data_IF_602146382771
#
_entry.id   IF_602146382771
#
_cell.length_a   1.000
_cell.length_b   1.000
_cell.length_c   1.000
_cell.angle_alpha   90.00
_cell.angle_beta   90.00
_cell.angle_gamma   90.00
#
_symmetry.space_group_name_H-M   'P 1'
#
loop_
_entity.id
_entity.type
_entity.pdbx_description
1 polymer ?
#
# COMPACT_ATOMS: atom_id res chain seq x y z
N UNK A 1 -8.50 27.15 5.36
CA UNK A 1 -8.67 26.49 5.77
C UNK A 1 -8.50 25.94 5.98
N UNK A 2 -8.28 26.05 5.98
CA UNK A 2 -8.26 25.71 6.04
C UNK A 2 -7.38 25.54 5.53
N UNK A 3 -7.40 25.06 5.95
CA UNK A 3 -7.00 24.63 6.38
C UNK A 3 -6.85 24.67 6.26
N UNK A 4 -6.33 24.67 6.34
CA UNK A 4 -5.64 24.24 6.38
C UNK A 4 -5.35 24.28 6.94
N UNK A 5 -4.86 24.30 7.01
CA UNK A 5 -4.87 23.98 7.77
C UNK A 5 -4.71 23.19 7.32
N UNK A 6 -4.27 23.10 7.96
CA UNK A 6 -3.96 22.85 7.93
C UNK A 6 -3.74 22.10 8.24
N UNK A 7 -3.22 21.99 8.20
CA UNK A 7 -3.37 21.34 8.44
C UNK A 7 -2.65 21.49 10.04
N UNK A 8 -3.08 21.72 10.49
CA UNK A 8 -2.80 22.13 11.18
C UNK A 8 -2.97 22.22 11.83
N UNK A 9 -2.31 22.41 12.25
CA UNK A 9 -2.93 22.22 12.53
C UNK A 9 -2.80 21.58 13.26
N UNK A 10 -1.77 22.19 14.22
CA UNK A 10 -1.98 21.03 14.89
C UNK A 10 -2.69 20.30 13.93
N UNK A 11 -3.01 19.29 14.32
CA UNK A 11 -4.21 18.00 13.39
C UNK A 11 -5.63 18.38 14.43
N UNK A 12 -6.17 18.40 13.48
CA UNK A 12 -7.77 17.68 14.27
C UNK A 12 -7.86 16.12 13.95
N UNK A 13 -9.10 16.33 14.89
CA UNK A 13 -9.73 15.01 15.39
C UNK A 13 -9.70 14.19 13.96
N UNK A 14 -9.39 13.04 13.59
CA UNK A 14 -9.91 12.62 12.08
C UNK A 14 -8.86 12.57 10.92
N UNK A 15 -8.10 13.91 11.24
CA UNK A 15 -6.78 13.84 10.36
C UNK A 15 -6.14 12.72 9.99
N UNK A 16 -5.63 11.95 8.62
CA UNK A 16 -4.40 11.33 8.73
C UNK A 16 -3.31 11.65 8.10
N UNK A 17 -2.46 12.30 8.94
CA UNK A 17 -1.33 12.63 8.79
C UNK A 17 -0.31 12.12 7.45
N UNK A 18 -0.31 10.50 7.25
CA UNK A 18 0.27 9.87 6.30
C UNK A 18 -0.63 9.35 5.40
N UNK A 19 -1.11 10.09 4.15
CA UNK A 19 -2.21 9.15 3.30
C UNK A 19 -0.95 9.04 1.74
N UNK A 20 -0.65 8.03 1.47
CA UNK A 20 0.36 7.89 0.13
C UNK A 20 -0.43 7.03 -0.87
N UNK A 21 -0.42 7.33 -2.02
CA UNK A 21 -0.43 6.38 -3.16
C UNK A 21 1.07 5.81 -3.68
N UNK A 22 0.80 4.40 -3.86
CA UNK A 22 1.66 3.48 -4.34
C UNK A 22 1.03 3.01 -5.44
N UNK A 23 1.88 2.26 -6.29
CA UNK A 23 1.97 1.64 -7.21
C UNK A 23 2.96 0.06 -7.05
N UNK A 24 2.15 -0.95 -7.58
CA UNK A 24 3.35 -2.09 -7.28
C UNK A 24 2.61 -2.92 -8.63
N UNK A 25 3.37 -3.92 -8.71
CA UNK A 25 2.91 -5.04 -9.87
C UNK A 25 2.96 -6.46 -9.04
N UNK A 26 2.54 -7.59 -9.21
CA UNK A 26 1.61 -8.68 -8.97
C UNK A 26 1.70 -9.66 -10.06
N UNK A 27 2.63 -10.89 -9.92
CA UNK A 27 2.37 -11.79 -11.16
C UNK A 27 1.20 -12.94 -10.92
N UNK A 28 0.49 -13.06 -9.57
CA UNK A 28 -0.26 -13.65 -9.11
C UNK A 28 -1.65 -13.05 -10.00
N UNK A 29 -2.88 -13.92 -10.20
CA UNK A 29 -3.78 -13.21 -10.71
C UNK A 29 -4.65 -12.85 -9.89
N UNK A 30 -5.76 -11.62 -10.24
CA UNK A 30 -6.17 -10.07 -9.46
C UNK A 30 -7.14 -10.50 -8.45
N UNK A 31 -7.77 -12.29 -8.33
CA UNK A 31 -8.14 -12.56 -7.01
C UNK A 31 -7.54 -13.04 -5.65
N UNK A 32 -6.28 -13.82 -6.18
CA UNK A 32 -5.52 -14.75 -5.75
C UNK A 32 -4.52 -13.49 -4.55
N UNK A 33 -4.08 -12.16 -5.82
CA UNK A 33 -3.63 -11.12 -5.22
C UNK A 33 -4.11 -10.19 -4.21
N UNK A 34 -5.67 -9.54 -4.19
CA UNK A 34 -6.21 -9.24 -3.04
C UNK A 34 -6.24 -10.19 -2.03
N UNK A 35 -6.88 -11.47 -1.85
CA UNK A 35 -6.73 -12.48 -0.92
C UNK A 35 -5.43 -12.46 0.20
N UNK A 36 -4.49 -12.25 -0.87
CA UNK A 36 -2.77 -12.60 0.05
C UNK A 36 -2.63 -11.27 0.60
N UNK A 37 -3.15 -9.84 -0.19
CA UNK A 37 -2.67 -9.02 0.32
C UNK A 37 -3.45 -8.82 1.62
N UNK A 38 -4.86 -9.13 1.34
CA UNK A 38 -5.32 -8.34 2.60
C UNK A 38 -5.22 -9.26 3.93
N UNK A 39 -4.81 -10.82 3.93
CA UNK A 39 -4.35 -11.30 4.18
C UNK A 39 -3.13 -11.01 5.34
N UNK A 40 -2.29 -10.61 4.69
CA UNK A 40 -0.91 -10.35 4.93
C UNK A 40 -0.94 -8.74 6.07
N UNK A 41 -1.90 -8.14 5.10
CA UNK A 41 -2.49 -6.80 5.85
C UNK A 41 -2.47 -6.69 7.33
N UNK A 42 -3.60 -7.98 7.30
CA UNK A 42 -4.10 -8.18 8.70
C UNK A 42 -3.36 -8.48 9.90
N UNK A 43 -2.87 -9.38 9.20
CA UNK A 43 -1.77 -10.10 9.65
C UNK A 43 -0.59 -9.46 10.54
N UNK A 44 -0.21 -8.22 10.53
CA UNK A 44 0.53 -7.45 10.49
C UNK A 44 -0.24 -6.43 11.76
N UNK A 45 -1.36 -6.36 11.54
CA UNK A 45 -2.30 -5.37 12.54
C UNK A 45 -2.85 -4.49 11.98
N UNK A 46 -2.58 -4.42 10.53
CA UNK A 46 -3.42 -3.62 9.39
C UNK A 46 -4.97 -3.49 9.32
N UNK A 47 -5.32 -2.99 8.62
CA UNK A 47 -6.80 -3.20 8.44
C UNK A 47 -7.06 -2.51 6.95
N UNK A 48 -8.00 -2.88 6.27
CA UNK A 48 -8.95 -2.62 4.69
C UNK A 48 -10.05 -2.28 4.80
N UNK A 49 -9.53 -0.68 4.56
CA UNK A 49 -11.16 0.10 4.18
C UNK A 49 -11.73 -0.26 2.97
N UNK A 50 -11.29 -0.83 1.67
CA UNK A 50 -11.69 -0.88 0.17
C UNK A 50 -10.63 -1.69 -0.44
N UNK A 51 -11.37 -2.54 -1.24
CA UNK A 51 -10.58 -2.71 -2.45
C UNK A 51 -11.62 -3.00 -3.21
N UNK A 52 -11.06 -3.09 -4.42
CA UNK A 52 -11.64 -3.73 -6.06
C UNK A 52 -11.26 -4.12 -6.90
N UNK A 53 -11.43 -4.27 -7.83
CA UNK A 53 -10.30 -5.12 -9.13
C UNK A 53 -11.22 -4.75 -10.39
N UNK A 54 -10.63 -4.36 -11.64
CA UNK A 54 -11.12 -4.12 -12.89
C UNK A 54 -11.26 -5.33 -13.81
N UNK A 55 -11.45 -5.15 -15.09
CA UNK A 55 -11.71 -5.93 -15.97
C UNK A 55 -9.95 -6.01 -16.64
N UNK A 56 -9.65 -5.50 -16.20
CA UNK A 56 -7.92 -4.87 -17.03
C UNK A 56 -6.65 -5.72 -15.77
N UNK A 57 -7.20 -5.84 -14.65
CA UNK A 57 -6.09 -6.64 -14.13
C UNK A 57 -5.82 -5.88 -12.84
N UNK A 58 -6.22 -4.74 -12.67
CA UNK A 58 -6.05 -3.84 -11.82
C UNK A 58 -5.97 -3.76 -10.50
N UNK A 59 -5.98 -3.91 -9.09
CA UNK A 59 -6.65 -3.89 -7.78
C UNK A 59 -6.00 -2.97 -7.30
N UNK A 60 -6.84 -2.05 -6.62
CA UNK A 60 -7.13 -1.35 -5.67
C UNK A 60 -7.42 -1.48 -4.35
N UNK A 61 -6.13 -1.39 -3.42
CA UNK A 61 -6.84 -1.80 -1.87
C UNK A 61 -5.91 0.00 -1.16
N UNK A 62 -7.63 0.38 -0.41
CA UNK A 62 -7.20 1.53 0.08
C UNK A 62 -7.05 0.67 1.54
N UNK A 63 -5.89 0.85 2.04
CA UNK A 63 -5.66 -0.05 4.04
C UNK A 63 -5.01 1.23 4.75
N UNK A 64 -5.08 0.77 6.11
CA UNK A 64 -4.17 1.81 6.79
C UNK A 64 -3.73 0.72 7.75
N UNK A 65 -2.76 1.55 8.81
CA UNK A 65 -2.09 0.33 9.53
C UNK A 65 -1.29 1.66 10.96
N UNK A 66 -1.27 1.27 11.78
CA UNK A 66 -0.26 2.06 12.85
C UNK A 66 1.34 2.39 12.07
N UNK A 67 1.84 3.72 12.44
CA UNK A 67 2.98 3.88 11.81
C UNK A 67 4.12 2.90 12.41
N UNK A 68 3.95 2.64 13.76
CA UNK A 68 4.66 1.64 14.47
C UNK A 68 5.10 0.28 13.62
N UNK A 69 4.30 -0.22 12.98
CA UNK A 69 4.14 -1.02 12.08
C UNK A 69 4.53 -0.96 10.36
N UNK A 70 5.25 -0.28 10.44
CA UNK A 70 5.21 0.34 8.77
C UNK A 70 6.70 -0.81 8.27
N UNK A 71 7.72 -0.67 9.18
CA UNK A 71 8.23 -1.66 8.62
C UNK A 71 7.83 -3.42 8.42
N UNK A 72 7.02 -3.65 9.27
CA UNK A 72 6.14 -4.78 8.88
C UNK A 72 5.54 -4.85 8.07
N UNK A 73 4.74 -3.94 7.74
CA UNK A 73 3.72 -3.89 6.31
C UNK A 73 4.98 -3.89 5.42
N UNK A 74 5.33 -2.94 5.27
CA UNK A 74 6.52 -3.52 3.85
C UNK A 74 7.31 -4.49 3.66
N UNK A 75 8.01 -4.98 4.43
CA UNK A 75 8.14 -6.57 4.75
C UNK A 75 7.46 -7.88 4.14
N UNK A 76 6.28 -7.88 5.10
CA UNK A 76 5.44 -8.95 4.07
C UNK A 76 4.98 -8.18 3.08
N UNK A 77 4.31 -7.05 2.37
CA UNK A 77 4.27 -6.82 1.11
C UNK A 77 5.01 -7.66 0.15
N UNK A 78 6.10 -7.30 0.35
CA UNK A 78 7.14 -7.97 -0.59
C UNK A 78 7.70 -9.54 -0.30
N UNK A 79 7.47 -9.86 0.68
CA UNK A 79 7.22 -11.34 0.81
C UNK A 79 5.84 -12.12 0.27
N UNK A 80 4.95 -11.02 0.38
CA UNK A 80 4.06 -11.78 -0.67
C UNK A 80 4.07 -11.71 -2.13
N UNK A 81 4.91 -11.58 -2.89
CA UNK A 81 5.56 -11.56 -4.11
C UNK A 81 5.24 -10.12 -4.85
N UNK A 82 4.77 -8.77 -4.07
CA UNK A 82 4.29 -7.51 -4.45
C UNK A 82 5.88 -6.71 -4.92
N UNK A 83 5.75 -6.40 -6.56
CA UNK A 83 6.89 -5.85 -6.92
C UNK A 83 6.64 -4.42 -7.09
N UNK A 84 7.03 -3.39 -5.88
CA UNK A 84 6.65 -2.36 -5.74
C UNK A 84 7.96 -1.37 -6.76
N UNK A 85 6.47 -0.21 -7.19
CA UNK A 85 7.42 0.62 -7.95
C UNK A 85 8.57 1.35 -6.97
N UNK A 86 9.41 2.28 -7.96
CA UNK A 86 10.49 2.67 -7.06
C UNK A 86 10.12 3.74 -6.36
N UNK A 87 9.47 4.67 -6.61
CA UNK A 87 8.84 5.81 -5.62
C UNK A 87 7.92 5.21 -4.56
N UNK A 88 7.19 3.61 -4.38
CA UNK A 88 6.69 3.22 -3.62
C UNK A 88 8.03 2.79 -1.96
N UNK A 89 9.11 2.18 -2.98
CA UNK A 89 10.12 1.87 -2.20
C UNK A 89 10.60 3.00 -1.26
N UNK A 90 11.04 4.12 -2.20
CA UNK A 90 11.37 5.02 -1.86
C UNK A 90 10.44 5.92 -0.70
N UNK A 91 9.39 5.78 -0.70
CA UNK A 91 8.37 6.48 0.04
C UNK A 91 8.22 5.61 1.59
N UNK A 92 8.46 4.09 1.57
CA UNK A 92 8.27 2.99 2.26
C UNK A 92 9.67 3.23 3.53
N UNK A 93 10.83 3.59 2.44
CA UNK A 93 12.08 3.31 3.52
C UNK A 93 12.14 4.74 4.09
N UNK A 94 11.44 6.28 3.02
CA UNK A 94 11.27 7.14 4.09
C UNK A 94 10.51 7.19 5.50
N UNK A 95 9.47 6.62 5.06
CA UNK A 95 8.57 6.34 6.63
C UNK A 95 8.86 5.69 7.34
N UNK A 96 9.62 4.21 7.01
CA UNK A 96 10.28 3.91 8.35
C UNK A 96 11.45 3.98 8.74
N UNK A 97 12.26 5.08 8.22
CA UNK A 97 13.35 5.87 8.58
C UNK A 97 12.77 6.78 9.55
N UNK A 98 11.91 7.48 9.24
CA UNK A 98 11.40 8.75 9.91
C UNK A 98 10.79 8.31 11.56
N UNK A 99 9.94 7.15 10.84
CA UNK A 99 9.33 5.81 12.76
C UNK A 99 10.16 5.53 13.17
N UNK A 100 11.33 5.44 12.90
CA UNK A 100 12.37 4.76 14.28
C UNK A 100 13.24 6.47 14.91
N UNK A 101 12.64 7.85 14.37
CA UNK A 101 13.36 8.63 15.05
C UNK A 101 12.30 9.49 15.80
N UNK A 102 11.45 9.06 15.91
CA UNK A 102 9.76 10.34 16.15
C UNK A 102 9.70 9.53 17.77
N UNK A 103 9.51 10.14 18.39
CA UNK A 103 9.11 9.94 19.42
C UNK A 103 7.54 8.51 19.68
N UNK A 104 7.84 8.19 20.94
CA UNK A 104 7.57 6.98 21.36
C UNK A 104 5.50 7.17 20.88
N UNK A 105 4.82 8.02 21.65
CA UNK A 105 3.58 8.48 20.83
C UNK A 105 3.52 8.50 19.62
N UNK A 106 4.05 8.90 19.11
CA UNK A 106 3.72 9.29 17.61
C UNK A 106 3.55 8.08 16.56
N UNK A 107 4.00 6.93 17.12
CA UNK A 107 4.12 5.93 16.85
C UNK A 107 3.15 5.16 16.16
N UNK A 108 1.81 6.07 17.19
CA UNK A 108 0.12 5.50 16.52
C UNK A 108 -0.24 6.19 15.68
N UNK A 109 0.27 7.11 15.53
CA UNK A 109 -0.42 7.66 14.10
C UNK A 109 -0.91 6.76 13.00
N UNK A 110 -1.69 7.02 12.62
CA UNK A 110 -2.23 6.24 11.85
C UNK A 110 -1.56 6.71 9.89
N UNK A 111 -1.29 5.53 9.48
CA UNK A 111 -1.13 5.46 7.96
C UNK A 111 -1.64 5.30 7.28
N UNK A 112 -2.34 5.35 5.95
CA UNK A 112 -2.55 5.58 5.25
C UNK A 112 -2.59 5.14 3.45
N UNK A 113 -2.69 4.01 3.07
CA UNK A 113 -1.94 3.94 1.84
C UNK A 113 -2.92 3.56 0.58
N UNK A 114 -3.03 4.24 -0.23
CA UNK A 114 -3.93 4.03 -1.77
C UNK A 114 -3.14 3.26 -2.46
N UNK A 115 -2.84 1.92 -2.49
CA UNK A 115 -1.96 0.91 -3.32
C UNK A 115 -3.24 0.32 -4.37
N UNK A 116 -2.26 0.80 -5.34
CA UNK A 116 -2.60 0.05 -6.74
C UNK A 116 -1.91 -0.73 -7.50
N UNK A 117 -2.28 -2.29 -7.72
CA UNK A 117 -1.56 -3.10 -8.23
C UNK A 117 -1.69 -3.84 -9.62
N UNK A 118 -0.77 -3.63 -10.34
CA UNK A 118 -1.06 -4.21 -11.79
C UNK A 118 -0.72 -5.80 -11.67
N UNK A 119 -1.99 -6.36 -12.32
CA UNK A 119 -1.72 -7.96 -11.67
C UNK A 119 -1.19 -8.77 -13.24
N UNK A 120 -1.03 -10.04 -13.18
CA UNK A 120 -1.01 -10.37 -14.94
C UNK A 120 -2.57 -10.65 -15.24
N UNK A 121 -2.90 -10.27 -16.26
CA UNK A 121 -4.02 -10.99 -17.35
C UNK A 121 -4.03 -12.65 -17.47
N UNK A 122 -5.41 -12.32 -17.16
CA UNK A 122 -5.86 -14.11 -16.93
C UNK A 122 -5.35 -15.19 -18.23
N UNK A 123 -5.16 -14.00 -19.03
CA UNK A 123 -4.99 -14.98 -20.83
C UNK A 123 -3.72 -14.68 -21.17
N UNK A 124 -3.73 -14.26 -21.27
CA UNK A 124 -3.37 -13.58 -21.37
C UNK A 124 -2.52 -14.34 -22.18
N UNK A 125 -2.52 -14.33 -21.98
CA UNK A 125 -2.82 -13.80 -22.19
C UNK A 125 -1.94 -14.39 -22.85
N UNK A 126 -1.80 -14.31 -22.81
CA UNK A 126 -1.06 -14.13 -23.06
C UNK A 126 -0.70 -13.71 -24.13
N UNK A 127 -0.49 -14.12 -24.49
CA UNK A 127 0.06 -13.38 -24.40
C UNK A 127 0.92 -12.93 -24.97
N UNK A 128 1.37 -13.19 -24.94
CA UNK A 128 1.98 -12.77 -24.40
C UNK A 128 2.70 -12.43 -24.70
N UNK A 129 2.96 -12.24 -25.15
CA UNK A 129 3.48 -12.29 -24.76
C UNK A 129 3.87 -12.42 -24.80
N UNK A 130 3.91 -11.74 -25.35
CA UNK A 130 3.80 -11.81 -25.58
C UNK A 130 5.07 -11.71 -25.96
N UNK A 131 4.79 -11.18 -26.30
CA UNK A 131 5.19 -10.27 -25.75
C UNK A 131 6.07 -10.12 -25.70
N UNK A 132 6.30 -10.49 -26.38
CA UNK A 132 6.65 -10.07 -26.39
C UNK A 132 7.59 -9.91 -26.08
N UNK A 133 8.00 -10.12 -26.60
CA UNK A 133 8.05 -9.32 -26.51
C UNK A 133 8.19 -9.43 -26.58
N UNK A 134 8.41 -8.87 -26.78
CA UNK A 134 8.10 -8.67 -26.63
C UNK A 134 8.43 -8.63 -26.19
#
# INVERSE_FOLDING_TARGET
MRQASTFHDALQPGVIPWALQMKAISRDEPSRAVKSLTGSILACGGWVLSRSANDAGVIEILFEFKRRSCLEIYSILIAAGLELSQGAHIRFTELCQCTRMIQQDCRDEIVSIDLEVQTSPIEESGNDWKYQPH
#
